data_IF_186908982541
#
_entry.id   IF_186908982541
#
_cell.length_a   1.000
_cell.length_b   1.000
_cell.length_c   1.000
_cell.angle_alpha   90.00
_cell.angle_beta   90.00
_cell.angle_gamma   90.00
#
_symmetry.space_group_name_H-M   'P 1'
#
loop_
_entity.id
_entity.type
_entity.pdbx_description
1 polymer ?
#
# COMPACT_ATOMS: atom_id res chain seq x y z
N UNK A 1 3.38 -11.12 17.19
CA UNK A 1 4.47 -11.94 17.18
C UNK A 1 4.56 -11.44 15.33
N UNK A 2 5.28 -11.77 14.90
CA UNK A 2 5.64 -11.41 13.50
C UNK A 2 7.11 -12.64 13.06
N UNK A 3 5.72 -13.78 12.74
CA UNK A 3 6.44 -15.27 12.82
C UNK A 3 6.83 -15.40 11.18
N UNK A 4 7.45 -16.74 10.70
CA UNK A 4 7.78 -17.19 9.50
C UNK A 4 6.59 -17.24 8.75
N UNK A 5 4.83 -17.45 9.63
CA UNK A 5 4.12 -18.05 9.45
C UNK A 5 2.92 -16.93 9.11
N UNK A 6 3.66 -15.24 9.41
CA UNK A 6 2.89 -13.73 9.13
C UNK A 6 3.81 -14.07 7.43
N UNK A 7 4.57 -14.50 6.78
CA UNK A 7 5.11 -13.83 5.63
C UNK A 7 4.03 -14.36 4.50
N UNK A 8 3.20 -14.19 3.58
CA UNK A 8 2.22 -14.63 2.69
C UNK A 8 3.20 -13.83 1.74
N UNK A 9 2.72 -14.91 0.25
CA UNK A 9 2.68 -14.68 -1.74
C UNK A 9 1.37 -13.78 -1.29
N UNK A 10 1.39 -13.03 -1.79
CA UNK A 10 -0.02 -12.47 -2.37
C UNK A 10 -0.12 -12.19 -3.77
N UNK A 11 -0.31 -12.77 -4.11
CA UNK A 11 -0.91 -12.85 -5.82
C UNK A 11 -1.04 -11.30 -6.11
N UNK A 12 -0.92 -10.59 -7.50
CA UNK A 12 -1.00 -9.51 -7.58
C UNK A 12 -1.62 -10.10 -8.83
N UNK A 13 -2.71 -9.68 -9.08
CA UNK A 13 -3.77 -10.20 -10.62
C UNK A 13 -3.28 -9.67 -11.53
N UNK A 14 -3.10 -10.45 -12.41
CA UNK A 14 -2.67 -9.51 -13.86
C UNK A 14 -3.24 -8.30 -14.59
N UNK A 15 -4.46 -7.90 -14.03
CA UNK A 15 -5.08 -7.05 -14.76
C UNK A 15 -4.76 -5.62 -13.70
N UNK A 16 -4.22 -5.94 -12.61
CA UNK A 16 -3.59 -4.81 -12.17
C UNK A 16 -2.65 -4.70 -12.20
N UNK A 17 -1.44 -5.23 -12.63
CA UNK A 17 -0.11 -5.25 -13.56
C UNK A 17 0.10 -4.82 -14.39
N UNK A 18 -0.99 -5.26 -15.60
CA UNK A 18 -1.33 -4.44 -16.51
C UNK A 18 -1.86 -2.79 -16.65
N UNK A 19 -2.80 -2.80 -16.15
CA UNK A 19 -4.09 -1.46 -16.22
C UNK A 19 -3.60 -0.57 -15.24
N UNK A 20 -2.85 -0.99 -13.88
CA UNK A 20 -2.81 0.64 -12.76
C UNK A 20 -1.04 0.39 -12.59
N UNK A 21 -0.34 -0.78 -12.15
CA UNK A 21 1.10 -1.03 -12.20
C UNK A 21 2.11 -0.88 -13.23
N UNK A 22 1.93 -1.07 -14.29
CA UNK A 22 2.18 -0.65 -15.34
C UNK A 22 1.95 0.61 -16.11
N UNK A 23 0.84 1.17 -16.34
CA UNK A 23 0.31 2.02 -16.76
C UNK A 23 1.03 3.75 -15.76
N UNK A 24 0.83 3.55 -14.34
CA UNK A 24 1.46 4.50 -13.31
C UNK A 24 2.72 4.43 -13.00
N UNK A 25 3.51 3.42 -14.20
CA UNK A 25 5.04 3.58 -14.49
C UNK A 25 5.84 2.50 -13.03
N UNK A 26 5.07 2.10 -12.13
CA UNK A 26 5.38 1.12 -11.06
C UNK A 26 6.20 0.09 -11.00
N UNK A 27 6.66 -0.36 -12.12
CA UNK A 27 7.62 -1.59 -12.85
C UNK A 27 9.07 -0.60 -12.87
N UNK A 28 8.93 0.23 -13.19
CA UNK A 28 10.13 1.26 -14.15
C UNK A 28 10.71 1.26 -12.80
N UNK A 29 9.44 2.54 -11.80
CA UNK A 29 10.16 3.02 -10.59
C UNK A 29 10.77 1.63 -9.83
N UNK A 30 10.29 0.56 -9.78
CA UNK A 30 11.01 -0.66 -9.06
C UNK A 30 12.40 -1.15 -9.45
N UNK A 31 12.73 -1.05 -11.37
CA UNK A 31 13.72 -0.97 -11.64
C UNK A 31 15.08 0.13 -11.77
N UNK A 32 14.32 1.69 -11.55
CA UNK A 32 15.25 2.42 -11.32
C UNK A 32 16.06 2.41 -10.00
N UNK A 33 14.80 2.31 -8.86
CA UNK A 33 15.77 1.87 -7.11
C UNK A 33 16.30 1.05 -7.08
N UNK A 34 16.27 -0.17 -8.00
CA UNK A 34 17.30 -1.60 -8.10
C UNK A 34 18.31 -0.80 -8.60
N UNK A 35 18.53 -0.62 -9.67
CA UNK A 35 19.74 -0.11 -10.38
C UNK A 35 20.40 1.14 -9.66
N UNK A 36 19.86 1.46 -8.73
CA UNK A 36 19.74 2.57 -7.41
C UNK A 36 21.16 2.53 -6.44
N UNK A 37 20.84 1.29 -6.78
CA UNK A 37 21.57 -0.01 -5.36
C UNK A 37 20.79 0.56 -3.95
N UNK A 38 19.49 0.31 -4.40
CA UNK A 38 18.38 0.85 -3.03
C UNK A 38 18.64 -0.03 -2.21
N UNK A 39 18.20 -1.40 -0.92
CA UNK A 39 17.49 -2.28 -0.57
C UNK A 39 15.94 -2.22 -0.59
N UNK A 40 15.31 -1.23 -0.31
CA UNK A 40 14.15 -0.97 -0.03
C UNK A 40 13.41 0.02 -1.03
N UNK A 41 12.03 -0.82 -1.33
CA UNK A 41 10.98 -0.37 -2.32
C UNK A 41 11.27 1.99 -2.82
N UNK A 42 10.98 2.04 -1.14
CA UNK A 42 10.60 3.63 -0.84
C UNK A 42 11.70 4.30 -0.02
N UNK A 43 12.69 4.48 -0.41
CA UNK A 43 13.72 4.80 -0.25
C UNK A 43 13.89 6.41 0.53
N UNK A 44 13.08 7.20 -0.15
CA UNK A 44 12.43 8.40 0.33
C UNK A 44 12.05 8.26 1.79
N UNK A 45 11.13 7.01 2.00
CA UNK A 45 10.47 6.96 3.59
C UNK A 45 11.47 7.02 4.77
N UNK A 46 11.33 7.88 5.24
CA UNK A 46 12.96 8.04 6.47
C UNK A 46 11.66 8.01 7.38
N UNK A 47 12.29 6.96 8.59
CA UNK A 47 11.62 6.42 9.77
C UNK A 47 12.07 7.49 10.81
N UNK A 48 10.83 7.69 11.51
CA UNK A 48 10.40 8.64 12.53
C UNK A 48 9.84 7.33 13.54
N UNK A 49 11.20 8.24 14.91
CA UNK A 49 10.90 7.62 16.41
C UNK A 49 10.85 6.34 16.46
N UNK A 50 10.02 5.73 17.81
CA UNK A 50 9.44 3.97 18.06
C UNK A 50 8.51 3.61 17.12
N UNK A 51 7.67 4.70 16.23
CA UNK A 51 6.87 4.06 15.51
C UNK A 51 7.09 3.20 13.96
N UNK A 52 8.79 3.51 13.43
CA UNK A 52 9.19 3.06 12.39
C UNK A 52 8.86 4.03 11.09
N UNK A 53 8.48 3.10 10.19
CA UNK A 53 7.97 3.86 8.92
C UNK A 53 6.51 3.90 8.76
N UNK A 54 5.30 3.50 10.00
CA UNK A 54 4.23 3.76 9.19
C UNK A 54 3.75 4.82 9.97
N UNK A 55 4.26 5.73 10.95
CA UNK A 55 4.06 7.14 11.25
C UNK A 55 4.01 7.97 10.05
N UNK A 56 5.25 8.24 9.25
CA UNK A 56 5.12 9.22 7.72
C UNK A 56 3.89 8.47 6.98
N UNK A 57 3.91 7.57 6.87
CA UNK A 57 2.34 7.29 6.03
C UNK A 57 1.39 7.45 5.89
N UNK A 58 1.10 7.12 7.68
CA UNK A 58 0.06 7.45 8.11
C UNK A 58 -0.54 8.94 7.87
N UNK A 59 0.24 9.69 8.34
CA UNK A 59 0.36 11.62 8.40
C UNK A 59 -0.08 11.84 6.57
N UNK A 60 0.86 11.04 5.57
CA UNK A 60 1.31 11.22 4.15
C UNK A 60 -0.53 11.54 3.69
N UNK A 61 -0.95 9.82 4.05
CA UNK A 61 -2.19 9.60 3.71
C UNK A 61 -3.02 10.53 4.53
N UNK A 62 -3.31 11.01 5.66
CA UNK A 62 -4.44 12.03 6.14
C UNK A 62 -4.40 13.30 5.34
N UNK A 63 -3.19 13.69 4.79
CA UNK A 63 -3.06 14.83 4.10
C UNK A 63 -3.66 14.44 2.79
N UNK A 64 -3.12 13.38 2.28
CA UNK A 64 -3.61 12.47 1.00
C UNK A 64 -5.39 13.11 0.76
N UNK A 65 -5.74 12.37 1.84
CA UNK A 65 -7.29 12.35 2.07
C UNK A 65 -7.99 13.51 2.07
N UNK A 66 -7.36 14.34 2.87
CA UNK A 66 -8.09 15.81 2.85
C UNK A 66 -7.60 16.75 2.13
N UNK A 67 -6.96 16.40 1.23
CA UNK A 67 -6.37 17.11 -0.33
C UNK A 67 -7.49 16.65 -1.13
N UNK A 68 -7.78 15.48 -1.47
CA UNK A 68 -8.77 15.26 -1.68
C UNK A 68 -10.34 15.59 -1.70
N UNK A 69 -10.62 15.92 -0.73
CA UNK A 69 -12.04 16.79 -0.29
C UNK A 69 -12.75 15.92 0.66
N UNK A 70 -11.97 15.07 0.55
CA UNK A 70 -12.68 14.20 2.35
C UNK A 70 -11.79 14.61 3.65
N UNK A 71 -13.11 14.76 3.87
CA UNK A 71 -12.94 15.50 5.74
C UNK A 71 -13.07 14.21 6.84
N UNK A 72 -13.40 13.21 6.27
CA UNK A 72 -14.00 12.65 7.64
C UNK A 72 -12.76 11.71 8.55
N UNK A 73 -12.64 12.19 9.84
CA UNK A 73 -11.69 11.65 10.54
C UNK A 73 -11.48 9.97 10.37
N UNK A 74 -13.04 9.63 10.09
CA UNK A 74 -12.21 8.07 9.86
C UNK A 74 -11.57 7.50 8.94
N UNK A 75 -11.23 8.40 7.81
CA UNK A 75 -10.32 7.43 6.98
C UNK A 75 -9.68 7.76 6.78
N UNK A 76 -9.19 6.45 7.04
CA UNK A 76 -7.49 6.25 7.49
C UNK A 76 -6.99 5.09 7.19
N UNK A 77 -5.58 4.60 6.93
CA UNK A 77 -5.16 3.35 6.37
C UNK A 77 -6.11 2.11 6.60
N UNK A 78 -6.23 2.30 8.12
CA UNK A 78 -7.31 1.06 8.21
C UNK A 78 -8.67 1.35 7.50
N UNK A 79 -9.19 2.13 7.69
CA UNK A 79 -10.82 2.23 7.03
C UNK A 79 -10.76 1.66 5.38
N UNK A 80 -9.88 2.09 4.63
CA UNK A 80 -9.15 1.91 3.53
C UNK A 80 -9.09 0.33 3.20
N UNK A 81 -8.80 -0.13 4.34
CA UNK A 81 -8.29 -1.78 4.07
C UNK A 81 -9.57 -2.13 4.52
N UNK A 82 -10.48 -2.04 4.98
CA UNK A 82 -11.82 -2.32 5.53
C UNK A 82 -12.56 -2.43 4.43
N UNK A 83 -12.73 -0.92 3.97
CA UNK A 83 -13.70 -0.90 2.25
C UNK A 83 -12.99 -1.43 2.02
N UNK A 84 -12.21 -1.81 1.32
CA UNK A 84 -11.16 -2.50 0.33
C UNK A 84 -11.63 -3.96 0.25
N UNK A 85 -11.41 -5.21 1.38
CA UNK A 85 -12.14 -6.17 1.56
C UNK A 85 -13.28 -6.07 1.26
N UNK A 86 -14.67 -5.29 1.71
CA UNK A 86 -15.47 -5.39 1.80
C UNK A 86 -15.92 -5.26 0.24
N UNK A 87 -15.31 -4.05 -0.75
CA UNK A 87 -15.80 -4.50 -2.02
C UNK A 87 -15.06 -5.75 -2.96
N UNK A 88 -13.85 -6.02 -2.55
CA UNK A 88 -13.19 -7.01 -2.75
C UNK A 88 -14.76 -8.04 -3.05
N UNK A 89 -14.88 -8.69 -1.74
CA UNK A 89 -16.16 -9.77 -1.30
C UNK A 89 -17.47 -9.73 -1.67
N UNK A 90 -18.00 -8.18 -1.72
CA UNK A 90 -19.06 -7.70 -2.96
C UNK A 90 -18.76 -7.75 -4.57
N UNK A 91 -17.39 -7.80 -4.89
CA UNK A 91 -17.81 -8.44 -6.07
C UNK A 91 -17.44 -9.46 -6.90
N UNK A 92 -17.29 -10.43 -5.28
CA UNK A 92 -17.06 -11.97 -5.93
C UNK A 92 -15.91 -12.67 -5.54
N UNK A 93 -15.03 -11.83 -4.89
CA UNK A 93 -13.38 -12.66 -4.69
C UNK A 93 -13.64 -12.97 -3.45
N UNK A 94 -13.29 -14.41 -3.32
CA UNK A 94 -13.28 -15.17 -2.34
C UNK A 94 -12.77 -14.57 -1.20
N UNK A 95 -12.48 -14.88 0.41
CA UNK A 95 -11.98 -14.19 1.42
C UNK A 95 -11.17 -15.40 1.21
N UNK A 96 -9.76 -15.68 0.89
CA UNK A 96 -9.30 -16.63 0.67
C UNK A 96 -7.87 -16.20 1.90
N UNK A 97 -7.49 -16.95 2.75
CA UNK A 97 -6.63 -16.45 3.71
C UNK A 97 -5.71 -17.42 3.66
#
# INVERSE_FOLDING_TARGET
>A
MKNEGSKRRVPIHSSLIESSLIELGFLEYIRSIKEAGHTRLFPQLKRKGGNGWSDPVGKWFGRFVTKSGLTDPALVLHSLRHGGISKLTSAGCPHNV
#
